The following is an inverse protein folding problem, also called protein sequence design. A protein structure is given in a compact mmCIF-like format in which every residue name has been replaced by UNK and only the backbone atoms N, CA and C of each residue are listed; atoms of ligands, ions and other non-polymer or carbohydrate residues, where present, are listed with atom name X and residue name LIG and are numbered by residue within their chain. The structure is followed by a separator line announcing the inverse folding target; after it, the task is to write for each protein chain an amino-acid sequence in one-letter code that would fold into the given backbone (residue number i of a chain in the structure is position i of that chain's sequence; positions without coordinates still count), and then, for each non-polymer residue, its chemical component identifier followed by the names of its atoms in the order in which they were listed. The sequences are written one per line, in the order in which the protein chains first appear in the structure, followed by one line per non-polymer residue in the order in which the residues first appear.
data_IF_962391815634
#
_entry.id   IF_962391815634
#
_cell.length_a   1.000
_cell.length_b   1.000
_cell.length_c   1.000
_cell.angle_alpha   90.00
_cell.angle_beta   90.00
_cell.angle_gamma   90.00
#
_symmetry.space_group_name_H-M   'P 1'
#
loop_
_entity.id
_entity.type
_entity.pdbx_description
1 polymer ?
#
# COMPACT_ATOMS: atom_id res chain seq x y z
N UNK A 1 -3.45 17.23 -8.58
CA UNK A 1 -4.42 16.25 -8.99
C UNK A 1 -5.25 15.78 -7.70
N UNK A 2 -6.58 15.77 -7.49
CA UNK A 2 -7.77 15.40 -7.30
C UNK A 2 -7.55 13.69 -6.60
N UNK A 3 -7.41 13.52 -5.21
CA UNK A 3 -7.47 12.46 -5.33
C UNK A 3 -7.78 10.63 -5.73
N UNK A 4 -9.09 11.30 -6.55
CA UNK A 4 -10.16 10.58 -7.45
C UNK A 4 -8.96 10.16 -8.60
N UNK A 5 -8.62 11.25 -9.36
CA UNK A 5 -7.84 10.83 -10.31
C UNK A 5 -6.59 10.30 -10.02
N UNK A 6 -5.58 10.27 -8.92
CA UNK A 6 -4.51 10.06 -8.69
C UNK A 6 -4.70 7.55 -8.95
N UNK A 7 -6.37 7.98 -7.93
CA UNK A 7 -6.42 6.22 -7.38
C UNK A 7 -7.12 6.04 -8.93
N UNK A 8 -7.55 6.59 -10.13
CA UNK A 8 -7.66 6.10 -11.07
C UNK A 8 -5.97 5.17 -11.96
N UNK A 9 -5.26 6.28 -12.38
CA UNK A 9 -4.42 6.43 -12.37
C UNK A 9 -3.32 4.94 -11.93
N UNK A 10 -3.34 5.20 -10.11
CA UNK A 10 -2.79 3.55 -9.72
C UNK A 10 -3.66 2.58 -10.00
N UNK A 11 -5.10 2.58 -9.77
CA UNK A 11 -5.36 1.54 -10.48
C UNK A 11 -5.11 0.89 -12.05
N UNK A 12 -5.18 1.67 -12.50
CA UNK A 12 -4.48 1.23 -14.55
C UNK A 12 -2.96 0.50 -14.31
N UNK A 13 -2.42 1.30 -13.32
CA UNK A 13 -0.54 0.69 -13.13
C UNK A 13 -0.87 -0.44 -12.30
N UNK A 14 -2.22 -0.74 -11.85
CA UNK A 14 -2.08 -2.15 -11.02
C UNK A 14 -2.66 -2.96 -11.68
N UNK A 15 -3.75 -2.74 -12.75
CA UNK A 15 -4.26 -3.85 -13.64
C UNK A 15 -3.38 -4.01 -14.91
N UNK A 16 -3.16 -3.27 -15.51
CA UNK A 16 -1.78 -3.08 -16.81
C UNK A 16 -0.62 -3.88 -16.25
N UNK A 17 0.29 -3.44 -15.10
CA UNK A 17 1.85 -3.87 -15.23
C UNK A 17 1.58 -4.51 -14.17
N UNK A 18 0.68 -5.03 -13.66
CA UNK A 18 0.72 -6.27 -12.53
C UNK A 18 -0.38 -7.05 -12.74
N UNK A 19 -0.62 -7.45 -13.67
CA UNK A 19 -2.42 -8.57 -13.84
C UNK A 19 -2.12 -9.63 -13.48
N UNK A 20 -0.54 -10.27 -13.04
CA UNK A 20 -0.27 -11.90 -12.41
C UNK A 20 -0.19 -11.05 -11.14
N UNK A 21 -0.66 -10.44 -10.55
CA UNK A 21 -0.86 -10.31 -8.77
C UNK A 21 -1.99 -9.67 -8.44
N UNK A 22 -2.37 -8.67 -9.36
CA UNK A 22 -3.68 -7.91 -8.95
C UNK A 22 -4.85 -8.47 -9.77
N UNK A 23 -5.54 -9.03 -9.41
CA UNK A 23 -6.83 -9.62 -10.06
C UNK A 23 -8.50 -8.62 -10.31
N UNK A 24 -8.28 -7.30 -9.33
CA UNK A 24 -9.24 -6.64 -9.19
C UNK A 24 -8.81 -5.32 -8.53
N UNK A 25 -9.62 -4.38 -8.88
CA UNK A 25 -9.26 -3.11 -8.18
C UNK A 25 -10.85 -1.82 -8.13
N UNK A 26 -11.06 -1.16 -6.80
CA UNK A 26 -12.29 -0.81 -6.57
C UNK A 26 -11.57 0.81 -5.68
N UNK A 27 -12.04 1.52 -6.28
CA UNK A 27 -11.79 2.82 -5.42
C UNK A 27 -13.39 2.96 -4.20
N UNK A 28 -12.51 2.62 -2.60
CA UNK A 28 -13.69 2.85 -1.86
C UNK A 28 -13.82 4.24 -1.32
N UNK A 29 -15.30 5.15 -1.49
CA UNK A 29 -15.95 6.02 -1.59
C UNK A 29 -16.52 6.49 0.27
N UNK A 30 -16.33 7.23 0.79
CA UNK A 30 -17.19 8.04 2.07
C UNK A 30 -18.50 7.87 1.56
N UNK A 31 -19.54 8.14 2.24
CA UNK A 31 -21.00 8.15 2.71
C UNK A 31 -21.20 9.36 1.64
N UNK A 32 -20.66 10.56 1.79
CA UNK A 32 -20.46 11.94 0.89
C UNK A 32 -19.83 11.76 -0.83
N UNK A 33 -19.41 10.71 -1.13
CA UNK A 33 -19.14 10.54 -2.16
C UNK A 33 -17.47 10.73 -2.14
N UNK A 34 -16.59 10.64 -0.90
CA UNK A 34 -15.29 11.33 -1.45
C UNK A 34 -14.76 10.10 -1.42
N UNK A 35 -13.46 10.37 -2.19
CA UNK A 35 -12.77 8.84 -2.17
C UNK A 35 -12.12 8.59 -1.13
N UNK A 36 -12.01 7.76 -0.41
CA UNK A 36 -11.47 7.13 0.64
C UNK A 36 -10.64 6.60 0.10
N UNK A 37 -9.75 5.63 -0.53
CA UNK A 37 -9.19 4.72 -0.83
C UNK A 37 -9.14 3.69 -1.93
N UNK A 38 -8.34 3.53 -2.71
CA UNK A 38 -7.44 2.63 -3.35
C UNK A 38 -7.95 1.16 -2.81
N UNK A 39 -9.04 -0.01 -3.23
CA UNK A 39 -8.28 -1.51 -2.70
C UNK A 39 -8.03 -2.22 -4.05
N UNK A 40 -6.57 -2.87 -3.82
CA UNK A 40 -6.71 -3.99 -4.64
C UNK A 40 -6.86 -5.15 -4.41
N UNK A 41 -7.34 -6.14 -4.75
CA UNK A 41 -7.70 -7.70 -4.65
C UNK A 41 -6.26 -8.27 -5.44
N UNK A 42 -5.57 -9.12 -4.35
CA UNK A 42 -4.53 -10.08 -4.80
C UNK A 42 -4.81 -11.58 -4.90
N UNK A 43 -4.33 -11.74 -6.14
CA UNK A 43 -4.50 -13.43 -6.54
C UNK A 43 -4.37 -14.36 -5.57
N UNK A 44 -3.51 -14.28 -4.38
CA UNK A 44 -3.60 -15.00 -3.50
C UNK A 44 -5.29 -14.68 -2.32
N UNK A 45 -6.01 -14.16 -2.75
CA UNK A 45 -6.29 -13.94 -1.80
C UNK A 45 -6.82 -12.56 -0.62
N UNK A 46 -5.53 -12.11 -0.37
CA UNK A 46 -5.30 -10.69 0.07
C UNK A 46 -5.89 -9.79 -0.43
N UNK A 47 -5.96 -8.90 0.68
CA UNK A 47 -5.97 -7.35 0.35
C UNK A 47 -5.03 -6.18 0.48
N UNK A 48 -4.37 -5.04 -0.69
CA UNK A 48 -4.02 -4.19 -0.36
C UNK A 48 -4.91 -2.56 -0.41
N UNK A 49 -4.24 -2.06 0.38
CA UNK A 49 -5.16 -0.82 0.01
C UNK A 49 -4.61 0.53 0.33
N UNK A 50 -4.42 1.01 -0.59
CA UNK A 50 -3.72 2.56 -0.90
C UNK A 50 -4.61 3.67 -0.27
N UNK A 51 -4.14 4.34 0.40
CA UNK A 51 -4.34 5.67 0.74
C UNK A 51 -3.87 7.12 1.02
N UNK A 52 -4.05 7.80 0.19
CA UNK A 52 -3.51 9.34 -0.16
C UNK A 52 -4.07 10.46 0.55
N UNK A 53 -3.71 11.22 1.11
CA UNK A 53 -4.12 12.58 1.50
C UNK A 53 -3.83 14.06 0.77
N UNK A 54 -4.42 15.02 0.59
CA UNK A 54 -4.01 15.81 -0.32
C UNK A 54 -2.93 16.89 1.06
N UNK A 55 -3.17 16.45 1.92
CA UNK A 55 -1.39 16.78 2.81
C UNK A 55 -0.69 15.82 2.60
N UNK A 56 -0.35 14.87 2.08
CA UNK A 56 0.78 14.17 1.85
C UNK A 56 1.33 12.93 2.76
N UNK A 57 -0.15 12.70 3.44
CA UNK A 57 -0.07 11.66 4.35
C UNK A 57 -0.51 10.16 3.34
N UNK A 58 -0.30 9.27 3.57
CA UNK A 58 -0.06 8.09 2.78
C UNK A 58 0.03 6.72 3.13
N UNK A 59 -0.62 5.59 3.27
CA UNK A 59 -0.43 4.48 3.54
C UNK A 59 -0.24 3.24 2.20
N UNK A 60 0.36 2.27 2.52
CA UNK A 60 0.47 1.28 1.44
C UNK A 60 0.33 0.07 2.47
N UNK A 61 -1.08 -0.59 2.45
CA UNK A 61 -0.80 -1.49 3.44
C UNK A 61 -1.54 -3.13 2.45
N UNK A 62 -0.86 -3.73 2.71
CA UNK A 62 -0.94 -5.14 2.14
C UNK A 62 -1.23 -6.16 3.65
N UNK A 63 -2.81 -6.33 3.86
CA UNK A 63 -2.95 -7.19 4.46
C UNK A 63 -3.47 -8.70 4.36
N UNK A 64 -2.67 -9.35 4.92
CA UNK A 64 -2.59 -11.27 4.58
C UNK A 64 -3.26 -12.26 5.71
N UNK A 65 -3.80 -11.44 7.27
CA UNK A 65 -4.05 -11.87 8.03
C UNK A 65 -5.59 -12.17 7.45
N UNK A 66 -6.35 -12.06 7.02
CA UNK A 66 -7.73 -12.20 6.51
C UNK A 66 -7.22 -13.61 5.85
N UNK A 67 -6.53 -13.92 4.98
CA UNK A 67 -6.23 -15.38 4.72
C UNK A 67 -5.36 -16.16 5.39
N UNK A 68 -5.30 -16.16 6.61
CA UNK A 68 -4.65 -16.98 7.73
C UNK A 68 -3.01 -17.15 7.46
N UNK A 69 -2.30 -16.01 6.69
CA UNK A 69 -0.99 -15.79 6.68
C UNK A 69 -0.31 -15.16 8.18
N UNK A 70 -1.14 -14.48 8.51
CA UNK A 70 -0.85 -13.96 10.15
C UNK A 70 0.36 -12.41 9.91
N UNK A 71 0.86 -12.20 8.90
CA UNK A 71 1.36 -11.30 8.48
C UNK A 71 0.03 -9.74 7.66
N UNK A 72 1.44 -8.77 8.07
CA UNK A 72 0.60 -7.43 6.98
C UNK A 72 2.16 -6.97 6.75
N UNK A 73 2.12 -5.87 5.91
CA UNK A 73 2.86 -5.39 5.30
C UNK A 73 2.40 -3.32 5.15
N UNK A 74 2.95 -2.72 5.63
CA UNK A 74 3.00 -1.58 5.46
C UNK A 74 3.92 -0.15 5.27
N UNK A 75 3.68 0.24 4.07
CA UNK A 75 4.57 1.47 4.18
C UNK A 75 3.39 2.87 4.60
N UNK A 76 3.62 3.50 5.64
CA UNK A 76 3.10 4.54 5.63
C UNK A 76 4.00 5.46 6.28
N UNK A 77 3.43 6.94 6.41
CA UNK A 77 4.28 8.00 6.83
C UNK A 77 3.40 8.85 8.35
N UNK A 78 2.99 8.06 8.59
CA UNK A 78 2.29 8.36 10.31
C UNK A 78 3.25 8.88 11.45
N UNK A 79 3.20 10.62 11.46
CA UNK A 79 4.24 10.68 12.67
C UNK A 79 3.94 10.14 14.11
N UNK A 80 4.17 8.92 14.06
CA UNK A 80 3.80 7.76 15.67
C UNK A 80 5.40 8.11 16.29
N UNK A 81 4.73 8.73 17.79
CA UNK A 81 5.87 9.04 18.25
C UNK A 81 6.85 7.84 18.97
N UNK A 82 6.29 6.63 18.78
CA UNK A 82 7.12 5.18 18.70
C UNK A 82 8.34 5.21 17.78
N UNK A 83 7.75 5.54 16.72
CA UNK A 83 8.99 5.05 15.53
C UNK A 83 9.89 6.54 15.49
N UNK A 84 10.02 7.78 16.08
CA UNK A 84 11.09 9.13 15.60
C UNK A 84 12.65 7.94 15.68
N UNK A 85 12.78 7.09 16.03
CA UNK A 85 14.47 6.26 15.93
C UNK A 85 14.45 5.80 14.50
N UNK A 86 13.43 5.54 13.55
CA UNK A 86 13.43 5.31 12.47
C UNK A 86 14.44 6.66 11.44
N UNK A 87 15.12 6.13 10.97
CA UNK A 87 15.96 7.38 9.63
C UNK A 87 15.09 7.91 8.54
N UNK A 88 14.52 6.87 8.59
CA UNK A 88 13.00 7.42 7.32
C UNK A 88 11.86 8.33 8.18
N UNK A 89 12.20 8.52 9.12
CA UNK A 89 10.79 9.12 9.82
C UNK A 89 10.28 10.35 9.70
N UNK A 90 9.14 10.40 9.12
CA UNK A 90 8.27 9.81 9.83
C UNK A 90 7.60 8.54 8.90
N UNK A 91 8.03 8.59 8.04
CA UNK A 91 8.50 7.30 7.02
C UNK A 91 8.81 6.05 7.82
N UNK A 92 8.02 4.95 7.72
CA UNK A 92 8.21 3.69 8.22
C UNK A 92 7.64 2.54 7.36
N UNK A 93 8.41 1.50 7.48
CA UNK A 93 7.82 0.11 6.87
C UNK A 93 7.35 -0.49 8.10
N UNK A 94 6.04 -1.81 8.15
CA UNK A 94 5.88 -2.21 8.91
C UNK A 94 6.45 -3.91 8.07
N UNK A 95 7.10 -4.66 8.57
CA UNK A 95 7.07 -5.89 7.71
C UNK A 95 6.54 -7.21 8.55
N UNK A 96 5.75 -7.27 7.99
CA UNK A 96 5.28 -8.60 8.53
C UNK A 96 3.98 -8.89 9.68
N UNK A 97 4.34 -7.71 10.44
CA UNK A 97 3.55 -7.06 11.97
C UNK A 97 3.65 -5.59 12.04
N UNK A 98 2.71 -5.49 12.87
CA UNK A 98 2.37 -3.88 13.52
C UNK A 98 3.40 -3.21 14.60
N UNK A 99 4.32 -4.27 15.38
CA UNK A 99 5.82 -3.89 15.88
C UNK A 99 7.25 -4.64 14.82
N UNK A 100 6.96 -4.82 14.11
CA UNK A 100 8.15 -5.04 13.58
C UNK A 100 8.51 -3.67 11.97
N UNK A 101 8.94 -2.63 12.67
CA UNK A 101 9.54 -1.54 11.99
C UNK A 101 11.00 -1.22 11.59
N UNK A 102 10.62 -1.03 10.27
CA UNK A 102 11.87 -0.78 9.41
C UNK A 102 12.08 0.46 8.61
N UNK A 103 12.94 1.33 8.56
CA UNK A 103 13.30 2.36 7.43
C UNK A 103 12.37 1.85 6.02
N UNK A 104 11.62 3.00 5.71
CA UNK A 104 10.91 3.12 4.24
C UNK A 104 11.62 4.27 3.71
N UNK A 105 12.00 3.62 2.29
CA UNK A 105 12.50 4.31 1.20
C UNK A 105 11.61 4.32 -0.25
N UNK A 106 10.29 3.77 0.05
CA UNK A 106 9.58 3.86 -0.86
C UNK A 106 9.50 5.17 -1.28
N UNK A 107 9.20 5.37 -2.71
CA UNK A 107 9.15 6.93 -3.44
C UNK A 107 7.76 7.50 -3.07
N UNK A 108 8.26 8.82 -3.36
CA UNK A 108 7.35 10.05 -2.87
C UNK A 108 6.06 10.19 -3.89
N UNK A 109 6.77 9.76 -4.69
CA UNK A 109 5.90 9.55 -6.31
C UNK A 109 5.10 8.44 -5.71
N UNK A 110 3.28 8.73 -6.16
CA UNK A 110 2.56 7.61 -5.64
C UNK A 110 2.27 6.35 -6.97
N UNK A 111 2.93 7.09 -7.67
CA UNK A 111 2.84 5.37 -9.64
C UNK A 111 3.71 5.08 -9.00
N UNK A 112 5.31 5.35 -8.89
CA UNK A 112 6.50 4.50 -8.87
C UNK A 112 6.70 3.96 -7.28
N UNK A 113 5.88 4.45 -6.08
CA UNK A 113 5.67 4.01 -4.91
C UNK A 113 4.77 2.75 -4.74
N UNK A 114 3.68 2.44 -5.69
CA UNK A 114 2.86 1.95 -6.06
C UNK A 114 3.49 0.48 -6.45
N UNK A 115 4.26 0.76 -7.98
CA UNK A 115 5.27 -0.23 -9.13
C UNK A 115 5.96 -0.66 -7.70
N UNK A 116 6.67 -0.31 -6.66
CA UNK A 116 8.07 -0.80 -5.95
C UNK A 116 6.55 -1.64 -5.13
N UNK A 117 6.05 -1.21 -4.30
CA UNK A 117 5.05 -1.96 -3.47
C UNK A 117 4.95 -3.57 -3.97
N UNK A 118 4.00 -3.28 -5.27
CA UNK A 118 3.51 -4.81 -5.91
C UNK A 118 4.54 -5.19 -6.55
N UNK A 119 5.70 -4.73 -6.70
CA UNK A 119 7.42 -5.69 -6.45
C UNK A 119 7.47 -6.71 -5.58
N UNK A 120 7.26 -6.00 -4.71
CA UNK A 120 8.08 -6.11 -3.23
C UNK A 120 6.68 -7.53 -2.62
N UNK A 121 5.44 -7.05 -3.13
CA UNK A 121 4.16 -8.31 -3.02
C UNK A 121 4.30 -9.45 -4.11
N UNK A 122 4.62 -9.09 -5.34
CA UNK A 122 4.88 -10.07 -6.66
C UNK A 122 6.10 -10.93 -5.88
N UNK A 123 7.16 -10.59 -5.68
CA UNK A 123 8.39 -11.14 -5.11
C UNK A 123 8.14 -11.94 -3.87
N UNK A 124 7.21 -11.86 -3.15
CA UNK A 124 6.95 -12.05 -1.68
C UNK A 124 6.06 -13.31 -2.12
N UNK A 125 4.92 -13.49 -2.98
CA UNK A 125 4.00 -14.89 -3.72
C UNK A 125 5.36 -16.02 -4.46
N UNK A 126 6.15 -15.29 -4.55
CA UNK A 126 7.41 -16.45 -5.41
C UNK A 126 8.11 -16.86 -4.32
N UNK A 127 8.35 -16.18 -3.07
CA UNK A 127 8.94 -16.86 -1.59
C UNK A 127 10.44 -16.29 -2.08
N UNK A 128 10.36 -14.95 -3.09
CA UNK A 128 11.72 -14.75 -3.01
C UNK A 128 12.47 -13.25 -2.40
N UNK A 129 10.80 -12.67 -1.51
CA UNK A 129 11.22 -11.82 -1.07
C UNK A 129 11.81 -11.95 0.45
#
# INVERSE_FOLDING_TARGET
MPTSEIYNALATIALDEFADVVVGTRIISLPTGDPLKLRLDIIDGSLLDVFISTSGRYSYHWERRLIGKGELYRHDNAPHDSWRYVATFPKHFHNGGERNVEASFISNDPEDALREFLTFVWRTLLGMA
#
